data_IF_584103642752
#
_entry.id   IF_584103642752
#
_cell.length_a   1.000
_cell.length_b   1.000
_cell.length_c   1.000
_cell.angle_alpha   90.00
_cell.angle_beta   90.00
_cell.angle_gamma   90.00
#
_symmetry.space_group_name_H-M   'P 1'
#
loop_
_entity.id
_entity.type
_entity.pdbx_description
1 polymer ?
#
# COMPACT_ATOMS: atom_id res chain seq x y z
N UNK A 1 21.28 0.14 -2.42
CA UNK A 1 20.13 -0.53 -3.40
C UNK A 1 19.58 0.02 -4.25
N UNK A 2 19.88 -0.38 -5.44
CA UNK A 2 19.26 0.14 -6.55
C UNK A 2 17.92 0.29 -6.77
N UNK A 3 17.01 0.93 -7.23
CA UNK A 3 15.86 1.18 -7.32
C UNK A 3 15.18 1.22 -8.97
N UNK A 4 14.67 0.37 -9.59
CA UNK A 4 14.41 0.56 -11.29
C UNK A 4 13.20 0.74 -10.94
N UNK A 5 12.47 1.16 -12.27
CA UNK A 5 11.29 1.28 -13.20
C UNK A 5 11.46 0.22 -14.62
N UNK A 6 10.76 -0.66 -14.76
CA UNK A 6 10.64 -1.57 -15.78
C UNK A 6 9.19 -1.28 -16.46
N UNK A 7 9.51 -1.73 -17.48
CA UNK A 7 8.47 -1.97 -18.65
C UNK A 7 7.90 -3.55 -18.59
N UNK A 8 6.84 -4.32 -18.91
CA UNK A 8 7.06 -5.20 -19.48
C UNK A 8 5.45 -5.16 -20.89
N UNK A 9 5.97 -5.31 -21.59
CA UNK A 9 5.30 -5.94 -22.95
C UNK A 9 4.53 -7.34 -23.13
N UNK A 10 3.84 -7.34 -23.28
CA UNK A 10 2.83 -8.75 -24.15
C UNK A 10 3.14 -8.66 -25.26
N UNK A 11 3.95 -9.41 -26.11
CA UNK A 11 4.17 -9.11 -27.70
C UNK A 11 3.14 -10.01 -28.67
N UNK A 12 1.88 -10.62 -28.08
CA UNK A 12 0.76 -10.30 -29.27
C UNK A 12 -0.35 -8.97 -28.99
N UNK A 13 -0.11 -8.77 -27.55
CA UNK A 13 -1.13 -7.15 -27.85
C UNK A 13 -0.51 -6.28 -27.64
N UNK A 14 0.46 -6.35 -27.53
CA UNK A 14 1.61 -4.85 -26.97
C UNK A 14 0.81 -4.10 -26.29
N UNK A 15 0.00 -4.69 -24.93
CA UNK A 15 -0.05 -4.01 -23.76
C UNK A 15 0.87 -3.68 -23.18
N UNK A 16 1.24 -2.97 -22.22
CA UNK A 16 2.35 -2.46 -21.32
C UNK A 16 1.83 -2.54 -19.84
N UNK A 17 2.71 -3.06 -18.96
CA UNK A 17 2.61 -2.84 -17.44
C UNK A 17 4.56 -1.87 -17.03
N UNK A 18 3.86 -1.11 -16.62
CA UNK A 18 4.88 -0.42 -15.72
C UNK A 18 5.02 -1.11 -13.82
N UNK A 19 6.22 -1.41 -14.13
CA UNK A 19 6.13 -1.50 -12.15
C UNK A 19 7.50 -1.02 -11.66
N UNK A 20 7.85 -0.98 -10.31
CA UNK A 20 9.26 -0.62 -10.38
C UNK A 20 9.74 -1.61 -8.85
N UNK A 21 10.62 -1.67 -8.44
CA UNK A 21 11.60 -2.84 -8.07
C UNK A 21 12.55 -2.40 -7.07
N UNK A 22 12.98 -2.87 -5.91
CA UNK A 22 14.45 -2.87 -5.45
C UNK A 22 15.03 -3.47 -5.73
N UNK A 23 16.02 -3.65 -6.80
CA UNK A 23 17.09 -4.49 -7.66
C UNK A 23 16.18 -4.98 -8.74
N UNK A 24 17.29 -5.22 -9.94
CA UNK A 24 16.69 -5.45 -11.31
C UNK A 24 16.81 -7.16 -10.86
N UNK A 25 15.30 -7.73 -11.01
CA UNK A 25 15.48 -8.99 -10.59
C UNK A 25 14.45 -9.77 -11.93
N UNK A 26 15.33 -10.28 -12.80
CA UNK A 26 14.60 -10.45 -13.98
C UNK A 26 13.44 -11.23 -14.08
N UNK A 27 13.24 -12.27 -13.05
CA UNK A 27 12.01 -12.75 -12.56
C UNK A 27 10.63 -12.09 -11.98
N UNK A 28 10.62 -10.96 -11.68
CA UNK A 28 10.18 -10.16 -11.58
C UNK A 28 8.77 -9.54 -12.33
N UNK A 29 8.00 -10.22 -12.52
CA UNK A 29 6.75 -9.76 -13.37
C UNK A 29 5.92 -8.97 -13.15
N UNK A 30 5.71 -7.94 -11.81
CA UNK A 30 4.70 -7.55 -11.15
C UNK A 30 3.78 -8.39 -10.42
N UNK A 31 3.73 -7.04 -9.12
CA UNK A 31 2.44 -7.63 -8.19
C UNK A 31 0.71 -6.81 -8.67
N UNK A 32 0.69 -6.11 -9.55
CA UNK A 32 -0.74 -6.14 -9.82
C UNK A 32 -1.63 -6.76 -10.20
N UNK A 33 -2.70 -6.94 -9.81
CA UNK A 33 -3.63 -7.47 -9.83
C UNK A 33 -4.19 -7.99 -11.49
N UNK A 34 -3.93 -7.28 -12.49
CA UNK A 34 -4.01 -7.49 -14.00
C UNK A 34 -3.09 -7.94 -14.84
N UNK A 35 -1.82 -7.87 -14.56
CA UNK A 35 -0.75 -8.30 -14.57
C UNK A 35 -0.40 -9.79 -14.15
N UNK A 36 -0.80 -9.90 -13.14
CA UNK A 36 -0.49 -10.88 -12.47
C UNK A 36 -1.75 -11.66 -13.71
N UNK A 37 -2.59 -11.65 -13.99
CA UNK A 37 -3.47 -12.75 -14.66
C UNK A 37 -3.21 -12.60 -15.67
N UNK A 38 -2.43 -11.79 -16.13
CA UNK A 38 -2.25 -11.88 -17.72
C UNK A 38 -0.94 -12.53 -17.91
N UNK A 39 0.10 -12.77 -16.77
CA UNK A 39 1.12 -13.81 -17.08
C UNK A 39 1.15 -15.03 -16.44
N UNK A 40 -0.38 -15.35 -16.34
CA UNK A 40 -1.00 -16.62 -15.78
C UNK A 40 -1.36 -16.91 -16.94
N UNK A 41 -2.20 -16.40 -17.94
CA UNK A 41 -2.98 -16.89 -19.37
C UNK A 41 -1.76 -16.89 -20.20
N UNK A 42 -1.14 -15.71 -20.38
CA UNK A 42 0.04 -15.98 -21.09
C UNK A 42 1.47 -16.63 -21.07
N UNK A 43 1.43 -17.25 -19.66
CA UNK A 43 2.62 -17.31 -19.42
C UNK A 43 3.99 -15.97 -19.34
N UNK A 44 4.92 -16.61 -18.50
CA UNK A 44 6.12 -15.55 -18.67
C UNK A 44 6.71 -15.24 -19.81
N UNK A 45 7.17 -16.65 -20.65
CA UNK A 45 7.92 -16.04 -21.77
C UNK A 45 7.61 -15.20 -22.90
N UNK A 46 5.88 -15.34 -22.96
CA UNK A 46 5.03 -14.07 -23.56
C UNK A 46 5.58 -12.95 -23.58
N UNK A 47 6.13 -12.16 -22.42
CA UNK A 47 6.46 -10.59 -22.00
C UNK A 47 8.15 -10.52 -22.07
N UNK A 48 8.36 -9.31 -23.15
CA UNK A 48 9.59 -8.91 -22.97
C UNK A 48 9.71 -7.48 -21.65
N UNK A 49 10.55 -7.73 -21.21
CA UNK A 49 11.35 -6.85 -19.99
C UNK A 49 11.83 -5.48 -20.62
N UNK A 50 11.74 -4.69 -20.06
CA UNK A 50 12.88 -3.74 -20.36
C UNK A 50 12.95 -2.21 -18.86
N UNK A 51 13.99 -2.52 -18.43
CA UNK A 51 14.22 -1.11 -17.29
C UNK A 51 14.31 -0.31 -18.16
N UNK A 52 13.63 0.61 -17.81
CA UNK A 52 13.54 1.94 -18.30
C UNK A 52 13.92 3.32 -17.28
N UNK A 53 14.25 2.63 -16.01
CA UNK A 53 15.20 3.83 -14.93
C UNK A 53 15.77 3.22 -14.33
N UNK A 54 16.94 3.84 -13.90
CA UNK A 54 17.52 2.87 -12.27
C UNK A 54 17.74 4.51 -11.71
N UNK A 55 17.38 4.28 -10.15
CA UNK A 55 17.46 5.31 -9.07
C UNK A 55 18.74 4.95 -8.52
N UNK A 56 19.27 6.08 -7.93
CA UNK A 56 20.47 5.93 -6.89
C UNK A 56 20.11 5.69 -5.59
N UNK A 57 20.49 5.43 -4.51
CA UNK A 57 20.52 5.57 -3.40
C UNK A 57 19.45 6.41 -2.75
N UNK A 58 19.86 7.59 -3.03
CA UNK A 58 19.68 9.21 -2.34
C UNK A 58 18.20 9.61 -2.67
N UNK A 59 17.69 8.51 -3.98
CA UNK A 59 16.58 9.12 -4.88
C UNK A 59 15.04 8.91 -3.69
N UNK A 60 14.58 9.75 -3.74
CA UNK A 60 13.35 9.64 -2.55
C UNK A 60 12.01 8.91 -3.43
N UNK A 61 11.45 8.10 -2.80
CA UNK A 61 10.58 6.78 -2.67
C UNK A 61 9.12 8.31 -3.81
N UNK A 62 9.26 9.60 -3.43
CA UNK A 62 8.47 10.03 -4.25
C UNK A 62 8.77 10.41 -5.50
N UNK A 63 9.86 11.34 -5.25
CA UNK A 63 10.46 11.28 -6.77
C UNK A 63 10.17 9.92 -7.69
N UNK A 64 10.57 8.85 -7.30
CA UNK A 64 10.38 7.57 -7.82
C UNK A 64 8.71 7.11 -8.20
N UNK A 65 8.14 7.14 -7.53
CA UNK A 65 6.72 6.97 -7.87
C UNK A 65 6.16 7.98 -8.75
N UNK A 66 6.45 9.80 -8.91
CA UNK A 66 6.11 10.66 -9.41
C UNK A 66 7.03 9.97 -11.33
N UNK A 67 8.08 9.77 -10.99
CA UNK A 67 8.08 8.76 -12.07
C UNK A 67 7.80 7.81 -12.81
N UNK A 68 7.22 6.88 -12.13
CA UNK A 68 6.44 5.74 -12.31
C UNK A 68 4.91 6.16 -12.82
N UNK A 69 4.26 6.97 -12.77
CA UNK A 69 2.90 7.89 -12.73
C UNK A 69 3.49 8.65 -14.24
N UNK A 70 4.85 8.93 -14.36
CA UNK A 70 5.12 9.49 -15.85
C UNK A 70 5.33 8.43 -16.82
N UNK A 71 5.75 7.19 -16.27
CA UNK A 71 5.39 6.33 -17.44
C UNK A 71 4.33 5.46 -18.23
N UNK A 72 3.44 5.43 -16.81
CA UNK A 72 1.98 5.00 -16.95
C UNK A 72 1.37 5.81 -17.91
N UNK A 73 1.14 6.99 -17.91
CA UNK A 73 0.86 8.21 -18.67
C UNK A 73 0.89 8.20 -19.97
N UNK A 74 2.53 7.98 -20.32
CA UNK A 74 2.85 8.01 -21.74
C UNK A 74 2.85 6.81 -22.24
N UNK A 75 2.80 5.48 -21.40
CA UNK A 75 2.12 4.19 -22.36
C UNK A 75 0.73 4.09 -22.34
N UNK A 76 0.16 5.07 -21.49
CA UNK A 76 -1.51 4.78 -21.22
C UNK A 76 -1.97 3.28 -20.34
N UNK A 77 -0.86 3.03 -19.33
CA UNK A 77 -1.17 1.78 -19.75
C UNK A 77 -1.79 1.14 -18.38
N UNK A 78 -2.69 2.33 -17.73
CA UNK A 78 -3.83 2.25 -17.13
C UNK A 78 -5.49 2.05 -17.37
N UNK A 79 -5.12 2.32 -18.68
CA UNK A 79 -6.33 2.33 -19.27
C UNK A 79 -6.17 0.36 -19.88
N UNK A 80 -7.18 -0.26 -19.95
CA UNK A 80 -7.26 -1.47 -19.92
C UNK A 80 -7.02 -1.60 -21.79
N UNK A 81 -7.37 -0.89 -22.58
CA UNK A 81 -7.06 -1.44 -23.62
C UNK A 81 -5.80 -1.50 -24.36
N UNK A 82 -4.70 -0.40 -23.52
CA UNK A 82 -3.14 -0.48 -23.72
C UNK A 82 -2.49 -1.15 -22.50
N UNK A 83 -2.93 -1.38 -21.85
CA UNK A 83 -2.22 -1.63 -20.80
C UNK A 83 -2.99 -2.84 -19.25
N UNK A 84 -1.86 -3.27 -18.36
CA UNK A 84 -1.90 -3.76 -17.43
C UNK A 84 -2.03 -3.26 -16.16
N UNK A 85 -1.47 -1.69 -16.08
CA UNK A 85 -1.63 -0.92 -14.56
C UNK A 85 -3.18 -1.04 -14.33
N UNK A 86 -2.99 -0.78 -12.87
CA UNK A 86 -4.67 -0.69 -12.31
C UNK A 86 -4.12 1.18 -12.26
N UNK A 87 -5.48 1.59 -12.06
CA UNK A 87 -6.13 2.61 -11.91
C UNK A 87 -5.79 3.46 -10.43
N UNK A 88 -5.59 4.81 -10.85
CA UNK A 88 -5.17 5.10 -9.69
C UNK A 88 -6.44 4.81 -8.42
N UNK A 89 -7.45 5.45 -9.03
CA UNK A 89 -8.93 4.69 -8.09
C UNK A 89 -8.71 3.48 -7.56
N UNK A 90 -8.26 2.75 -8.22
CA UNK A 90 -8.02 1.11 -7.69
C UNK A 90 -6.79 1.05 -7.00
N UNK A 91 -6.13 1.91 -6.92
CA UNK A 91 -4.78 1.73 -5.96
C UNK A 91 -5.18 2.12 -4.67
N UNK A 92 -5.87 3.17 -4.65
CA UNK A 92 -6.55 3.95 -3.39
C UNK A 92 -7.30 2.45 -2.60
N UNK A 93 -6.77 2.43 -1.30
CA UNK A 93 -6.96 1.73 -0.88
C UNK A 93 -8.75 1.93 -0.50
N UNK A 94 -9.93 1.01 -0.79
CA UNK A 94 -10.57 0.97 -0.41
C UNK A 94 -11.27 1.35 0.83
N UNK A 95 -11.50 1.93 1.27
CA UNK A 95 -11.79 2.38 2.92
C UNK A 95 -12.54 0.44 3.15
N UNK A 96 -11.86 -0.47 4.16
CA UNK A 96 -12.20 -1.83 4.22
C UNK A 96 -13.30 -1.41 5.00
N UNK A 97 -14.69 -2.40 4.20
CA UNK A 97 -16.38 -1.87 4.19
C UNK A 97 -15.45 -2.39 6.22
N UNK A 98 -16.37 -1.98 7.41
CA UNK A 98 -16.47 -2.53 8.28
C UNK A 98 -17.23 -3.45 8.62
N UNK A 99 -16.88 -4.80 8.99
CA UNK A 99 -17.44 -5.76 8.61
C UNK A 99 -18.53 -6.56 9.96
N UNK A 100 -17.71 -6.26 10.84
CA UNK A 100 -18.09 -6.34 12.36
C UNK A 100 -18.07 -4.78 12.94
N UNK A 101 -18.94 -4.86 14.18
CA UNK A 101 -19.25 -4.15 14.99
C UNK A 101 -18.76 -4.20 16.37
N UNK A 102 -17.92 -3.75 16.96
CA UNK A 102 -17.48 -3.87 18.13
C UNK A 102 -18.64 -2.82 19.29
N UNK A 103 -19.45 -4.03 19.79
CA UNK A 103 -20.07 -2.66 21.04
C UNK A 103 -19.24 -2.53 22.06
N UNK A 104 -19.08 -1.82 22.63
CA UNK A 104 -18.58 -1.29 24.41
C UNK A 104 -19.56 -0.92 24.92
N UNK A 105 -19.77 -1.53 26.02
CA UNK A 105 -20.80 -0.56 27.13
C UNK A 105 -19.69 0.34 28.09
N UNK A 106 -20.14 1.16 28.30
CA UNK A 106 -19.42 2.29 29.13
C UNK A 106 -20.86 2.35 30.22
N UNK A 107 -19.86 2.55 31.30
CA UNK A 107 -20.69 3.04 32.19
C UNK A 107 -20.49 4.78 32.35
N UNK A 108 -21.89 5.23 32.72
CA UNK A 108 -21.66 7.23 33.00
C UNK A 108 -19.83 7.54 33.28
N UNK A 109 -19.41 7.06 34.40
CA UNK A 109 -18.28 7.49 34.88
C UNK A 109 -17.09 6.84 34.16
N UNK A 110 -17.29 5.88 33.16
CA UNK A 110 -16.21 5.62 32.36
C UNK A 110 -16.03 6.50 31.77
N UNK A 111 -17.64 6.66 30.93
CA UNK A 111 -17.79 7.88 29.57
C UNK A 111 -17.11 9.11 29.49
N UNK A 112 -17.20 9.58 31.32
CA UNK A 112 -16.76 11.15 30.79
C UNK A 112 -15.11 10.72 31.75
N UNK A 113 -14.70 9.68 32.56
CA UNK A 113 -13.25 9.50 32.40
C UNK A 113 -12.79 9.88 31.38
N UNK A 114 -13.21 9.16 30.17
CA UNK A 114 -12.34 8.74 28.84
C UNK A 114 -12.61 9.98 28.27
N UNK A 115 -13.55 10.84 28.19
CA UNK A 115 -13.80 11.75 27.82
C UNK A 115 -12.73 13.03 28.39
N UNK A 116 -12.85 13.29 29.61
CA UNK A 116 -11.54 13.82 30.66
C UNK A 116 -10.16 13.26 29.94
N UNK A 117 -9.57 12.32 29.83
CA UNK A 117 -8.19 11.57 29.16
C UNK A 117 -8.12 12.08 27.35
N UNK A 118 -9.26 11.97 26.75
CA UNK A 118 -9.15 12.50 25.23
C UNK A 118 -9.21 14.31 25.82
N UNK A 119 -9.27 14.63 26.11
CA UNK A 119 -9.56 16.34 26.14
C UNK A 119 -7.78 16.47 26.93
N UNK A 120 -7.43 16.13 27.77
CA UNK A 120 -6.08 16.19 28.08
C UNK A 120 -5.12 16.22 26.89
N UNK A 121 -4.85 14.68 26.28
CA UNK A 121 -4.25 14.55 25.25
C UNK A 121 -4.00 15.04 23.88
N UNK A 122 -5.22 15.69 23.66
CA UNK A 122 -5.94 16.53 22.60
C UNK A 122 -5.29 18.00 23.28
N UNK A 123 -4.93 18.65 24.09
CA UNK A 123 -4.84 20.12 24.66
C UNK A 123 -3.02 19.67 24.35
N UNK A 124 -2.43 18.96 24.91
CA UNK A 124 -1.10 18.49 25.48
C UNK A 124 -0.54 18.14 23.71
N UNK A 125 -1.41 17.29 22.93
CA UNK A 125 -1.03 17.42 21.46
C UNK A 125 -1.08 18.41 20.64
N UNK A 126 -2.12 19.83 21.22
CA UNK A 126 -2.20 20.53 20.38
C UNK A 126 -3.75 20.50 19.21
N UNK A 127 -3.96 19.27 19.34
CA UNK A 127 -4.86 18.97 18.65
C UNK A 127 -6.78 18.69 18.86
N UNK A 128 -7.67 18.81 17.93
CA UNK A 128 -9.04 18.44 18.00
C UNK A 128 -9.08 17.25 19.33
N UNK A 129 -10.24 17.43 19.90
CA UNK A 129 -10.59 16.07 20.94
C UNK A 129 -11.20 15.30 19.84
N UNK A 130 -10.81 14.09 20.08
CA UNK A 130 -12.01 12.79 18.92
C UNK A 130 -12.92 12.71 19.88
N UNK A 131 -13.60 11.83 19.21
CA UNK A 131 -15.17 10.98 19.61
C UNK A 131 -14.13 9.75 20.48
N UNK A 132 -15.06 9.11 21.18
CA UNK A 132 -14.29 8.13 22.28
C UNK A 132 -14.48 6.67 21.73
N UNK A 133 -15.60 6.49 20.44
CA UNK A 133 -15.59 5.47 19.61
C UNK A 133 -14.11 5.70 18.91
N UNK A 134 -13.76 6.74 17.90
CA UNK A 134 -12.11 6.75 17.28
C UNK A 134 -11.20 6.40 18.37
N UNK A 135 -11.01 7.02 19.41
CA UNK A 135 -10.13 7.18 20.36
C UNK A 135 -9.60 4.97 20.59
N UNK A 136 -10.86 4.72 21.37
CA UNK A 136 -10.90 3.39 22.30
C UNK A 136 -10.30 2.46 20.74
N UNK A 137 -11.27 2.63 19.21
CA UNK A 137 -10.57 2.47 17.87
C UNK A 137 -8.87 2.46 18.31
N UNK A 138 -8.26 3.25 18.14
CA UNK A 138 -7.20 3.64 17.89
C UNK A 138 -5.95 2.92 18.95
N UNK A 139 -6.86 2.38 20.37
CA UNK A 139 -6.10 2.32 21.49
C UNK A 139 -6.00 0.83 20.67
N UNK A 140 -7.16 0.07 20.42
CA UNK A 140 -7.29 -1.26 20.22
C UNK A 140 -6.21 -1.36 19.23
N UNK A 141 -6.03 -0.90 18.17
CA UNK A 141 -5.20 -1.43 16.75
C UNK A 141 -3.74 -0.94 17.40
N UNK A 142 -3.26 -0.28 18.25
CA UNK A 142 -2.11 0.13 18.57
C UNK A 142 -1.58 -0.82 19.51
N UNK A 143 -2.47 -1.28 19.99
CA UNK A 143 -2.35 -2.48 21.38
C UNK A 143 -1.82 -3.68 20.08
N UNK A 144 -2.60 -4.07 19.55
CA UNK A 144 -2.93 -5.40 18.26
C UNK A 144 -1.41 -5.01 17.31
N UNK A 145 -0.82 -3.98 17.12
CA UNK A 145 0.53 -3.77 16.64
C UNK A 145 1.25 -3.80 17.43
N UNK A 146 1.21 -3.93 18.58
CA UNK A 146 2.37 -3.86 19.26
C UNK A 146 3.01 -5.70 19.90
N UNK A 147 1.50 -5.99 20.45
CA UNK A 147 1.57 -7.74 20.67
C UNK A 147 2.08 -8.52 19.21
N UNK A 148 2.00 -8.03 18.37
CA UNK A 148 2.55 -8.59 17.25
C UNK A 148 3.56 -8.46 16.97
N UNK A 149 4.14 -7.41 17.18
CA UNK A 149 5.47 -7.38 16.99
C UNK A 149 6.46 -7.73 18.06
N UNK A 150 5.71 -7.77 19.27
CA UNK A 150 6.31 -8.71 20.03
C UNK A 150 6.40 -10.31 19.88
N UNK A 151 5.46 -10.71 19.43
CA UNK A 151 5.20 -11.92 19.07
C UNK A 151 6.43 -12.30 18.02
N UNK A 152 6.64 -11.43 17.23
CA UNK A 152 7.25 -11.86 15.85
C UNK A 152 9.47 -11.49 16.35
N UNK A 153 9.59 -10.71 17.38
CA UNK A 153 10.62 -10.71 17.92
C UNK A 153 11.09 -12.23 18.81
N UNK A 154 9.93 -12.77 19.82
CA UNK A 154 10.06 -14.17 20.07
C UNK A 154 10.12 -15.04 18.98
N UNK A 155 9.69 -15.20 18.23
CA UNK A 155 10.60 -16.34 16.95
C UNK A 155 11.52 -16.07 16.46
N UNK A 156 11.71 -14.82 16.26
CA UNK A 156 13.16 -14.45 16.18
C UNK A 156 14.39 -15.07 16.48
N UNK A 157 14.07 -15.21 18.42
CA UNK A 157 15.20 -15.41 19.14
C UNK A 157 15.24 -16.61 19.50
N UNK A 158 14.58 -17.77 19.09
CA UNK A 158 14.74 -19.44 19.21
C UNK A 158 14.87 -19.91 17.50
#
# INVERSE_FOLDING_TARGET
RKMIIYKLQQQKTNKVYVGYSVNDNPNNFGSGKYIRRAVKDFGTTSFNREVLEVFKEDDSLGDILKRVEYWINKFKSDNPKYGFNETVQELIPQKKKLTKKLQVLLTPEDEDSLNAIIIQKSMENRIKPVAISRYVRQLIVEHIVDENTIEKQLIKNN
#
